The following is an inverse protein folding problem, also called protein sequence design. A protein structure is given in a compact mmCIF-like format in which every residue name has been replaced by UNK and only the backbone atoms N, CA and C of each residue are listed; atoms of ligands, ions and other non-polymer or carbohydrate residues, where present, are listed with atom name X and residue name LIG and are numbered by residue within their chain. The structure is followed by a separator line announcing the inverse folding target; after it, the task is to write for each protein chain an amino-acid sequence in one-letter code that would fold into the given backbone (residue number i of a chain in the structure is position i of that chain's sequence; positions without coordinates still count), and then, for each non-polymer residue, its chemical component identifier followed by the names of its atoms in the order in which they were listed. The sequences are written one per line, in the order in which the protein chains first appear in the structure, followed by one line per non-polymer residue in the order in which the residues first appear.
data_IF_073525009080
#
_entry.id   IF_073525009080
#
_cell.length_a   1.000
_cell.length_b   1.000
_cell.length_c   1.000
_cell.angle_alpha   90.00
_cell.angle_beta   90.00
_cell.angle_gamma   90.00
#
_symmetry.space_group_name_H-M   'P 1'
#
loop_
_entity.id
_entity.type
_entity.pdbx_description
1 polymer ?
#
# COMPACT_ATOMS: atom_id res chain seq x y z
N UNK A 1 -16.50 -1.12 8.61
CA UNK A 1 -15.07 -0.51 8.37
C UNK A 1 -14.18 -0.90 9.72
N UNK A 2 -12.76 -1.25 9.33
CA UNK A 2 -11.74 -1.19 10.42
C UNK A 2 -11.71 -0.56 11.61
N UNK A 3 -11.44 -0.50 12.67
CA UNK A 3 -11.22 0.43 13.53
C UNK A 3 -9.64 0.75 13.94
N UNK A 4 -9.41 1.93 14.90
CA UNK A 4 -7.99 1.95 14.68
C UNK A 4 -7.24 0.42 15.41
N UNK A 5 -8.27 -0.02 16.35
CA UNK A 5 -7.31 -0.87 17.13
C UNK A 5 -6.84 -2.35 16.05
N UNK A 6 -8.20 -2.47 15.06
CA UNK A 6 -7.65 -3.27 13.97
C UNK A 6 -6.88 -3.37 13.17
N UNK A 7 -6.42 -2.12 12.86
CA UNK A 7 -5.63 -1.81 11.90
C UNK A 7 -3.99 -1.71 12.45
N UNK A 8 -4.01 -1.37 13.71
CA UNK A 8 -2.77 -1.73 14.78
C UNK A 8 -2.68 -3.04 14.93
N UNK A 9 -3.65 -3.84 15.10
CA UNK A 9 -2.83 -5.16 15.44
C UNK A 9 -3.02 -5.77 13.80
N UNK A 10 -3.05 -5.28 13.00
CA UNK A 10 -2.82 -6.09 11.50
C UNK A 10 -1.27 -5.54 11.47
N UNK A 11 -0.79 -4.26 11.69
CA UNK A 11 0.74 -3.91 11.69
C UNK A 11 1.35 -4.47 12.54
N UNK A 12 1.03 -4.72 14.04
CA UNK A 12 1.70 -6.07 14.76
C UNK A 12 1.56 -7.44 14.24
N UNK A 13 1.05 -7.66 13.35
CA UNK A 13 0.77 -8.98 12.88
C UNK A 13 2.14 -9.08 11.84
N UNK A 14 2.13 -8.19 10.92
CA UNK A 14 3.17 -8.05 9.74
C UNK A 14 4.58 -7.79 10.53
N UNK A 15 4.54 -7.22 11.48
CA UNK A 15 5.93 -6.73 12.12
C UNK A 15 6.40 -8.22 12.56
N UNK A 16 5.52 -8.79 13.11
CA UNK A 16 5.71 -10.25 13.69
C UNK A 16 5.94 -11.38 12.55
N UNK A 17 5.18 -11.24 11.74
CA UNK A 17 5.59 -12.43 10.55
C UNK A 17 6.74 -11.98 10.16
N UNK A 18 7.58 -10.25 9.28
CA UNK A 18 8.28 -10.39 8.73
C UNK A 18 9.42 -10.32 9.90
N UNK A 19 9.15 -10.03 10.85
CA UNK A 19 10.84 -10.70 11.79
C UNK A 19 10.93 -12.09 11.64
N UNK A 20 9.89 -12.61 11.38
CA UNK A 20 9.96 -14.26 11.45
C UNK A 20 10.68 -15.16 10.21
N UNK A 21 10.34 -14.03 9.33
CA UNK A 21 10.34 -14.71 8.19
C UNK A 21 12.22 -13.80 7.69
N UNK A 22 12.30 -12.70 8.25
CA UNK A 22 13.73 -12.15 8.51
C UNK A 22 14.68 -13.32 8.98
N UNK A 23 14.66 -13.77 10.32
CA UNK A 23 14.95 -14.70 11.08
C UNK A 23 15.15 -16.34 10.39
N UNK A 24 14.32 -16.25 9.61
CA UNK A 24 14.17 -17.86 8.66
C UNK A 24 15.29 -17.45 7.79
N UNK A 25 15.30 -16.56 7.08
CA UNK A 25 16.88 -16.02 6.13
C UNK A 25 17.84 -16.15 6.47
N UNK A 26 17.39 -15.46 7.94
CA UNK A 26 19.00 -15.36 8.17
C UNK A 26 20.11 -16.86 9.18
N UNK A 27 18.96 -18.09 8.99
CA UNK A 27 19.46 -18.82 9.80
C UNK A 27 19.45 -19.82 8.35
N UNK A 28 20.23 -19.58 6.90
CA UNK A 28 20.74 -19.87 6.22
C UNK A 28 21.73 -19.73 5.37
N UNK A 29 22.60 -20.74 6.08
CA UNK A 29 24.03 -20.30 5.52
C UNK A 29 24.77 -19.41 4.59
N UNK A 30 23.45 -19.92 2.92
CA UNK A 30 24.37 -19.67 2.42
C UNK A 30 23.28 -18.71 1.26
N UNK A 31 22.50 -17.69 1.69
CA UNK A 31 20.78 -17.74 1.35
C UNK A 31 21.77 -17.09 -0.30
N UNK A 32 21.00 -17.29 -0.98
CA UNK A 32 20.73 -17.02 -2.81
C UNK A 32 20.69 -15.50 -2.66
N UNK A 33 20.85 -14.81 -3.53
CA UNK A 33 20.82 -13.35 -3.95
C UNK A 33 19.03 -12.84 -3.92
N UNK A 34 18.43 -13.80 -4.22
CA UNK A 34 17.55 -13.19 -4.84
C UNK A 34 16.40 -13.68 -3.05
N UNK A 35 16.71 -14.48 -2.56
CA UNK A 35 16.25 -14.40 -0.82
C UNK A 35 17.12 -13.45 -0.05
N UNK A 36 18.48 -13.27 -0.30
CA UNK A 36 18.36 -11.74 0.23
C UNK A 36 18.12 -10.55 0.28
N UNK A 37 17.26 -10.42 -1.12
CA UNK A 37 16.65 -8.61 -1.69
C UNK A 37 15.20 -9.42 -0.83
N UNK A 38 14.43 -10.46 -0.28
CA UNK A 38 13.84 -10.20 0.14
C UNK A 38 13.75 -9.56 2.21
N UNK A 39 14.62 -10.04 2.18
CA UNK A 39 15.72 -9.87 3.60
C UNK A 39 15.54 -8.01 3.28
N UNK A 40 16.53 -7.75 2.47
CA UNK A 40 16.46 -6.26 2.11
C UNK A 40 15.01 -5.11 2.14
N UNK A 41 13.88 -5.86 1.34
CA UNK A 41 12.85 -5.59 1.40
C UNK A 41 12.24 -5.54 2.82
N UNK A 42 12.30 -6.46 3.70
CA UNK A 42 11.65 -7.06 4.93
C UNK A 42 12.26 -5.91 5.97
N UNK A 43 13.98 -5.24 5.76
CA UNK A 43 14.27 -4.16 6.43
C UNK A 43 13.48 -2.60 6.02
N UNK A 44 13.63 -2.25 4.83
CA UNK A 44 12.26 -1.14 4.48
C UNK A 44 10.59 -1.40 4.85
N UNK A 45 10.92 -2.50 4.58
CA UNK A 45 9.17 -2.67 5.35
C UNK A 45 8.71 -2.00 6.91
N UNK A 46 9.98 -2.06 7.67
CA UNK A 46 9.85 -2.14 9.38
C UNK A 46 9.56 -0.61 9.29
N UNK A 47 10.12 0.45 9.16
CA UNK A 47 10.48 2.06 8.88
C UNK A 47 8.75 2.51 8.51
N UNK A 48 8.47 1.71 7.62
CA UNK A 48 6.99 1.98 6.93
C UNK A 48 5.72 1.72 8.03
N UNK A 49 6.08 0.58 8.11
CA UNK A 49 4.59 -0.20 9.59
C UNK A 49 5.04 0.83 10.59
N UNK A 50 6.10 1.05 11.36
CA UNK A 50 6.58 2.24 12.45
C UNK A 50 5.73 3.50 11.86
N UNK A 51 5.91 4.13 10.87
CA UNK A 51 5.35 5.27 10.63
C UNK A 51 3.56 5.33 10.43
N UNK A 52 3.32 4.09 9.90
CA UNK A 52 1.68 3.60 9.75
C UNK A 52 1.18 3.97 11.48
N UNK A 53 1.94 3.08 12.03
CA UNK A 53 1.38 2.51 13.62
C UNK A 53 1.58 3.95 14.35
N UNK A 54 2.21 4.90 14.05
CA UNK A 54 2.49 6.33 14.43
C UNK A 54 1.45 7.13 13.73
N UNK A 55 1.10 6.71 12.76
CA UNK A 55 0.00 7.48 11.99
C UNK A 55 -1.51 7.59 12.43
N UNK A 56 -1.58 5.95 12.51
CA UNK A 56 -2.77 5.25 13.12
C UNK A 56 -3.09 6.08 14.61
N UNK A 57 -2.39 5.85 15.33
CA UNK A 57 -2.41 6.18 16.70
C UNK A 57 -2.37 7.70 17.00
N UNK A 58 -1.87 9.18 16.12
CA UNK A 58 -2.02 9.82 15.78
C UNK A 58 -3.74 10.28 15.62
N UNK A 59 -4.18 9.73 14.42
CA UNK A 59 -5.49 9.99 13.85
C UNK A 59 -4.85 10.97 12.91
N UNK A 60 -4.01 10.61 12.21
CA UNK A 60 -3.83 10.96 10.82
C UNK A 60 -3.64 10.30 9.84
N UNK A 61 -4.19 9.13 9.78
CA UNK A 61 -4.88 8.35 8.76
C UNK A 61 -6.52 8.18 8.74
N UNK A 62 -7.05 8.91 7.65
CA UNK A 62 -8.47 8.70 7.48
C UNK A 62 -8.83 7.08 7.47
N UNK A 63 -9.46 6.61 8.47
CA UNK A 63 -9.93 5.32 8.23
C UNK A 63 -11.01 5.10 7.85
N UNK A 64 -11.95 6.04 7.73
CA UNK A 64 -13.15 5.32 6.58
C UNK A 64 -12.61 5.78 5.09
N UNK A 65 -11.88 6.36 4.95
CA UNK A 65 -11.34 6.34 3.53
C UNK A 65 -10.34 5.09 3.11
N UNK A 66 -9.28 5.27 3.93
CA UNK A 66 -8.33 4.02 3.49
C UNK A 66 -8.21 2.69 4.30
N UNK A 67 -9.11 2.85 5.68
CA UNK A 67 -8.83 1.68 6.26
C UNK A 67 -9.06 -0.01 5.83
N UNK A 68 -10.39 0.12 5.08
CA UNK A 68 -10.28 -1.63 4.35
C UNK A 68 -8.78 -1.91 3.89
N UNK A 69 -8.82 -1.07 2.68
CA UNK A 69 -7.43 -1.54 1.97
C UNK A 69 -6.25 -1.64 2.69
N UNK A 70 -5.85 -0.61 3.70
CA UNK A 70 -4.47 -0.86 4.12
C UNK A 70 -5.10 -1.83 5.34
N UNK A 71 -5.92 -2.80 5.83
CA UNK A 71 -6.01 -3.71 6.80
C UNK A 71 -5.66 -4.86 5.99
N UNK A 72 -6.39 -4.85 5.01
CA UNK A 72 -6.23 -5.70 3.93
C UNK A 72 -5.13 -5.90 3.37
N UNK A 73 -4.40 -5.08 2.77
CA UNK A 73 -2.77 -5.64 2.68
C UNK A 73 -2.49 -5.69 3.53
N UNK A 74 -2.14 -5.57 4.81
CA UNK A 74 -1.58 -6.10 6.17
C UNK A 74 -1.60 -7.51 5.94
N UNK A 75 -3.18 -7.85 5.98
CA UNK A 75 -3.67 -8.80 6.54
C UNK A 75 -2.90 -9.81 5.50
N UNK A 76 -2.75 -9.68 3.83
CA UNK A 76 -2.28 -10.31 3.09
C UNK A 76 -0.89 -10.45 2.84
N UNK A 77 -0.16 -9.31 3.31
CA UNK A 77 1.56 -9.08 3.46
C UNK A 77 1.59 -10.21 4.61
N UNK A 78 0.94 -9.86 5.82
CA UNK A 78 1.14 -11.08 6.93
C UNK A 78 1.32 -12.63 6.55
N UNK A 79 -0.07 -13.25 5.93
CA UNK A 79 0.16 -14.32 5.63
C UNK A 79 1.16 -14.67 4.35
N UNK A 80 1.35 -13.69 3.70
CA UNK A 80 2.45 -13.46 2.79
C UNK A 80 3.55 -14.01 3.24
N UNK A 81 4.07 -13.09 4.54
CA UNK A 81 5.64 -13.71 4.79
C UNK A 81 5.47 -14.75 5.63
N UNK A 82 4.21 -15.17 6.33
CA UNK A 82 4.24 -16.08 7.46
C UNK A 82 4.29 -17.85 6.47
N UNK A 83 3.57 -18.10 5.44
CA UNK A 83 3.44 -18.65 4.39
C UNK A 83 4.55 -19.35 3.72
N UNK A 84 5.39 -18.08 3.22
CA UNK A 84 6.89 -17.95 2.12
C UNK A 84 7.62 -18.52 3.86
N UNK A 85 7.85 -18.00 5.04
CA UNK A 85 8.72 -18.71 6.02
C UNK A 85 8.50 -20.37 6.05
N UNK A 86 7.27 -20.72 6.28
CA UNK A 86 7.17 -21.98 6.43
C UNK A 86 7.63 -22.89 5.12
N UNK A 87 7.13 -22.05 3.44
CA UNK A 87 7.70 -22.75 2.68
C UNK A 87 9.46 -22.54 2.69
N UNK A 88 10.01 -21.84 2.88
CA UNK A 88 11.24 -21.23 2.80
C UNK A 88 11.91 -22.52 4.03
N UNK A 89 11.45 -22.73 5.25
CA UNK A 89 11.92 -23.34 6.20
C UNK A 89 11.72 -24.69 5.97
N UNK A 90 10.66 -25.11 5.09
CA UNK A 90 10.41 -26.65 4.45
C UNK A 90 11.28 -27.12 3.65
N UNK A 91 12.01 -25.96 2.56
CA UNK A 91 13.08 -26.16 1.39
C UNK A 91 14.46 -26.56 2.03
N UNK A 92 14.29 -25.85 3.31
CA UNK A 92 15.85 -26.05 4.05
C UNK A 92 16.20 -26.79 5.16
N UNK A 93 15.32 -27.73 5.84
CA UNK A 93 15.01 -29.03 6.83
C UNK A 93 15.82 -29.89 5.99
N UNK A 94 15.76 -30.74 4.87
CA UNK A 94 16.00 -31.99 4.29
C UNK A 94 17.37 -31.75 3.54
N UNK A 95 18.47 -31.06 4.18
CA UNK A 95 20.13 -31.21 3.87
C UNK A 95 20.40 -31.79 5.19
N UNK A 96 20.49 -33.24 5.12
CA UNK A 96 21.33 -33.87 6.01
C UNK A 96 22.20 -33.27 7.33
N UNK A 97 22.40 -34.27 8.36
CA UNK A 97 23.33 -33.42 9.51
C UNK A 97 24.94 -32.96 8.98
N UNK A 98 25.30 -33.44 7.99
CA UNK A 98 26.41 -32.95 7.70
C UNK A 98 26.92 -31.86 6.59
N UNK A 99 25.53 -31.76 5.92
CA UNK A 99 25.96 -31.05 4.99
C UNK A 99 24.54 -29.70 5.06
N UNK A 100 24.12 -29.52 6.26
CA UNK A 100 23.10 -28.75 7.00
C UNK A 100 23.13 -27.25 5.98
N UNK A 101 22.14 -26.66 5.25
CA UNK A 101 21.98 -25.37 5.23
C UNK A 101 22.43 -25.22 3.75
N UNK A 102 22.72 -25.71 2.62
CA UNK A 102 23.08 -25.05 1.38
C UNK A 102 21.97 -25.61 0.67
N UNK A 103 20.91 -23.82 0.15
CA UNK A 103 20.25 -23.65 -0.80
C UNK A 103 21.12 -23.72 -2.19
N UNK A 104 21.21 -24.43 -2.74
CA UNK A 104 22.14 -24.72 -3.67
C UNK A 104 20.98 -24.05 -5.02
N UNK A 105 21.42 -23.10 -5.81
CA UNK A 105 20.83 -22.86 -6.37
C UNK A 105 20.46 -23.17 -7.77
N UNK A 106 20.91 -24.11 -8.07
CA UNK A 106 21.02 -25.50 -8.62
C UNK A 106 19.50 -26.27 -8.42
N UNK A 107 19.37 -26.58 -6.97
CA UNK A 107 18.27 -27.62 -6.53
C UNK A 107 16.84 -26.28 -6.68
N UNK A 108 16.98 -24.94 -6.45
CA UNK A 108 16.28 -24.31 -6.50
C UNK A 108 15.36 -24.75 -7.82
N UNK A 109 14.05 -25.64 -7.62
CA UNK A 109 13.35 -25.59 -8.93
C UNK A 109 12.60 -24.66 -9.43
N UNK A 110 11.81 -24.50 -10.61
CA UNK A 110 11.31 -23.26 -11.27
C UNK A 110 10.30 -22.93 -10.50
N UNK A 111 9.38 -23.76 -9.68
CA UNK A 111 8.67 -23.35 -8.84
C UNK A 111 8.58 -22.74 -7.67
N UNK A 112 9.77 -22.63 -7.19
CA UNK A 112 10.20 -22.16 -6.26
C UNK A 112 10.67 -21.29 -6.43
N UNK A 113 11.61 -20.57 -7.36
CA UNK A 113 11.87 -19.50 -8.44
C UNK A 113 10.80 -18.79 -8.15
N UNK A 114 9.89 -19.29 -8.87
CA UNK A 114 8.54 -18.38 -9.14
C UNK A 114 7.99 -17.71 -7.77
N UNK A 115 7.90 -18.56 -6.75
CA UNK A 115 7.08 -18.30 -5.28
C UNK A 115 8.05 -17.21 -4.76
N UNK A 116 9.73 -17.23 -4.83
CA UNK A 116 10.70 -16.23 -4.38
C UNK A 116 10.50 -15.02 -4.91
N UNK A 117 9.66 -14.98 -6.53
CA UNK A 117 9.94 -13.80 -7.46
C UNK A 117 8.24 -13.44 -6.81
N UNK A 118 7.25 -13.96 -6.51
CA UNK A 118 5.88 -14.01 -6.00
C UNK A 118 6.40 -13.01 -4.95
N UNK A 119 6.69 -13.63 -4.08
CA UNK A 119 6.92 -12.79 -2.79
C UNK A 119 7.79 -11.69 -2.75
N UNK A 120 8.98 -11.25 -3.60
CA UNK A 120 9.09 -9.93 -3.94
C UNK A 120 8.28 -9.15 -4.16
N UNK A 121 7.39 -9.25 -5.06
CA UNK A 121 6.60 -8.50 -5.56
C UNK A 121 4.93 -8.25 -4.57
N UNK A 122 4.95 -9.51 -3.83
CA UNK A 122 3.93 -9.54 -2.79
C UNK A 122 4.35 -8.16 -1.71
N UNK A 123 5.66 -8.48 -1.37
CA UNK A 123 6.17 -7.23 -0.58
C UNK A 123 6.28 -5.76 -0.89
N UNK A 124 6.44 -5.38 -2.68
CA UNK A 124 6.84 -4.81 -3.17
C UNK A 124 5.01 -3.91 -2.97
N UNK A 125 4.36 -4.38 -3.60
CA UNK A 125 2.94 -4.02 -3.55
C UNK A 125 2.30 -3.42 -2.09
N UNK A 126 2.66 -4.31 -0.83
CA UNK A 126 2.63 -4.06 0.45
C UNK A 126 3.22 -2.61 0.57
N UNK A 127 4.34 -2.42 0.43
CA UNK A 127 5.27 -1.18 0.49
C UNK A 127 4.24 -0.07 -0.19
N UNK A 128 4.21 -0.05 -1.68
CA UNK A 128 3.47 0.98 -2.34
C UNK A 128 1.99 0.88 -1.60
N UNK A 129 1.17 0.18 -1.55
CA UNK A 129 -0.21 0.74 -0.49
C UNK A 129 -0.28 1.51 0.53
N UNK A 130 0.87 0.72 1.39
CA UNK A 130 1.24 1.89 2.75
C UNK A 130 1.99 3.30 2.48
N UNK A 131 3.09 3.18 1.81
CA UNK A 131 3.39 4.49 1.32
C UNK A 131 2.40 5.60 0.58
N UNK A 132 1.76 5.02 -0.32
CA UNK A 132 0.64 6.13 -0.68
C UNK A 132 -0.11 6.03 0.37
N UNK A 133 -0.70 5.39 1.01
CA UNK A 133 -1.89 5.79 2.36
C UNK A 133 -1.12 6.69 3.26
N UNK A 134 0.29 6.54 3.41
CA UNK A 134 1.07 7.36 4.40
C UNK A 134 1.12 8.82 3.82
N UNK A 135 1.77 9.35 2.31
CA UNK A 135 2.03 9.86 1.65
C UNK A 135 1.07 10.89 1.47
N UNK A 136 -0.43 10.39 1.03
CA UNK A 136 -1.61 10.83 0.76
C UNK A 136 -1.84 11.95 1.79
N UNK A 137 -1.98 11.40 2.92
CA UNK A 137 -2.86 11.51 4.32
C UNK A 137 -1.82 12.59 5.06
N UNK A 138 -0.51 12.70 4.77
CA UNK A 138 0.49 13.25 5.05
C UNK A 138 0.45 15.09 4.41
N UNK A 139 0.05 14.43 3.02
CA UNK A 139 0.05 15.88 1.87
C UNK A 139 -0.87 16.51 2.60
N UNK A 140 -2.32 15.95 2.81
CA UNK A 140 -3.78 16.25 3.02
C UNK A 140 -3.50 17.22 4.24
N UNK A 141 -2.59 16.34 5.25
CA UNK A 141 -2.83 17.11 6.66
C UNK A 141 -2.08 18.81 6.52
N UNK A 142 -0.46 18.06 5.92
CA UNK A 142 -0.16 19.60 5.77
C UNK A 142 -0.88 21.07 4.74
N UNK A 143 -1.52 20.35 3.87
CA UNK A 143 -2.28 21.07 3.02
C UNK A 143 -3.04 22.20 3.89
N UNK A 144 -4.21 21.39 5.06
CA UNK A 144 -5.01 22.09 5.82
C UNK A 144 -4.13 22.73 7.00
N UNK A 145 -2.83 22.67 7.05
CA UNK A 145 -1.96 23.81 8.26
C UNK A 145 -1.94 25.27 8.58
N UNK A 146 -2.44 25.48 8.95
CA UNK A 146 -2.54 27.06 9.52
C UNK A 146 -1.14 27.54 9.20
N UNK A 147 -0.55 28.87 7.95
CA UNK A 147 0.32 29.66 7.49
C UNK A 147 1.10 28.67 6.40
N UNK A 148 0.49 27.56 6.15
CA UNK A 148 1.61 27.14 4.86
C UNK A 148 1.08 27.87 3.90
N UNK A 149 1.59 28.42 2.80
CA UNK A 149 2.02 29.52 1.63
C UNK A 149 0.73 28.70 0.57
N UNK A 150 -0.08 29.18 0.15
CA UNK A 150 -1.10 29.18 -0.78
C UNK A 150 -0.30 28.08 -2.26
N UNK A 151 1.21 28.78 -2.58
CA UNK A 151 1.80 28.68 -3.59
C UNK A 151 2.28 26.92 -3.43
N UNK A 152 2.65 26.80 -2.49
CA UNK A 152 3.51 25.28 -1.53
C UNK A 152 2.63 24.52 -1.46
N UNK A 153 1.02 24.71 -0.62
CA UNK A 153 0.23 24.01 -0.98
C UNK A 153 -0.20 23.17 -2.16
N UNK A 154 -1.08 24.33 -3.55
CA UNK A 154 -1.06 23.49 -4.42
C UNK A 154 0.16 22.91 -5.07
N UNK A 155 1.37 23.69 -5.09
CA UNK A 155 2.54 22.59 -5.69
C UNK A 155 2.82 21.29 -5.43
N UNK A 156 2.10 21.10 -3.84
CA UNK A 156 2.32 19.62 -3.50
C UNK A 156 1.15 18.84 -3.58
N UNK A 157 -0.20 19.60 -4.06
CA UNK A 157 -0.94 18.61 -4.22
C UNK A 157 -0.81 18.19 -5.71
N UNK A 158 -1.04 18.81 -6.21
CA UNK A 158 -0.80 19.14 -7.85
C UNK A 158 0.45 17.68 -8.35
N UNK A 159 1.79 17.95 -7.52
CA UNK A 159 2.67 16.91 -7.68
C UNK A 159 2.06 15.75 -7.53
N UNK A 160 1.69 15.36 -6.05
CA UNK A 160 1.11 14.26 -6.14
C UNK A 160 0.25 14.02 -6.66
N UNK A 161 -0.81 14.49 -7.12
CA UNK A 161 -1.88 14.17 -8.36
C UNK A 161 -1.08 13.43 -9.41
N UNK A 162 -0.41 14.26 -9.92
CA UNK A 162 0.63 13.80 -10.97
C UNK A 162 1.23 12.41 -10.64
N UNK A 163 1.69 11.96 -9.77
CA UNK A 163 2.38 11.24 -9.59
C UNK A 163 1.02 10.03 -9.39
N UNK A 164 0.48 10.29 -8.80
CA UNK A 164 -0.88 8.97 -8.14
C UNK A 164 -1.06 8.25 -9.63
N UNK A 165 -1.70 9.52 -10.50
CA UNK A 165 -1.62 9.02 -11.82
C UNK A 165 -0.73 7.85 -13.01
N UNK A 166 0.28 8.45 -12.66
CA UNK A 166 1.47 7.62 -13.41
C UNK A 166 1.72 6.58 -12.42
N UNK A 167 1.33 6.30 -11.19
CA UNK A 167 1.22 4.96 -10.37
C UNK A 167 0.03 3.87 -10.75
N UNK A 168 -1.17 4.77 -10.96
CA UNK A 168 -2.05 3.72 -11.33
C UNK A 168 -1.69 3.11 -13.16
N UNK A 169 -1.33 3.90 -14.00
CA UNK A 169 -0.35 3.67 -15.31
C UNK A 169 0.51 2.43 -14.95
N UNK A 170 1.29 2.11 -13.80
CA UNK A 170 2.10 1.31 -13.43
C UNK A 170 1.12 0.24 -12.97
N UNK A 171 -0.16 0.04 -12.33
CA UNK A 171 -0.72 -0.90 -11.48
C UNK A 171 -1.23 -1.82 -12.67
N UNK A 172 -1.58 -0.94 -13.89
CA UNK A 172 -2.34 -1.99 -15.19
C UNK A 172 -0.85 -3.15 -15.56
N UNK A 173 0.41 -2.06 -15.69
CA UNK A 173 1.49 -3.01 -16.08
C UNK A 173 1.69 -4.44 -15.04
N UNK A 174 1.24 -4.03 -13.41
CA UNK A 174 1.18 -4.78 -12.75
C UNK A 174 0.64 -6.48 -12.65
N UNK A 175 -1.13 -5.79 -13.28
CA UNK A 175 -1.90 -6.86 -13.10
C UNK A 175 -1.57 -7.83 -14.64
N UNK A 176 -0.63 -7.54 -15.69
CA UNK A 176 -0.03 -8.00 -16.54
C UNK A 176 0.77 -9.41 -16.57
N UNK A 177 1.89 -8.76 -15.46
CA UNK A 177 2.83 -9.47 -14.47
C UNK A 177 1.68 -10.31 -14.06
N UNK A 178 0.80 -10.34 -13.15
CA UNK A 178 0.23 -11.51 -12.38
C UNK A 178 -0.17 -12.53 -13.49
N UNK A 179 -0.56 -12.20 -14.48
CA UNK A 179 -0.88 -13.39 -16.13
C UNK A 179 -0.28 -14.12 -15.65
N UNK A 180 1.11 -13.92 -15.77
CA UNK A 180 2.83 -14.76 -15.83
C UNK A 180 2.46 -15.68 -15.13
N UNK A 181 2.03 -15.18 -13.39
CA UNK A 181 2.45 -16.36 -12.55
C UNK A 181 1.23 -16.89 -12.52
N UNK A 182 -0.22 -16.64 -13.10
CA UNK A 182 -1.05 -17.42 -13.35
C UNK A 182 -0.26 -18.54 -14.12
N UNK A 183 0.00 -18.43 -15.27
CA UNK A 183 0.35 -19.39 -16.65
C UNK A 183 1.09 -20.30 -15.69
N UNK A 184 2.55 -19.82 -14.91
CA UNK A 184 3.23 -20.41 -14.20
C UNK A 184 2.91 -21.70 -13.39
N UNK A 185 1.93 -21.17 -12.63
CA UNK A 185 0.75 -21.94 -11.81
C UNK A 185 0.23 -23.03 -12.34
N UNK A 186 -0.50 -22.77 -13.40
CA UNK A 186 -1.13 -23.67 -14.65
C UNK A 186 0.03 -24.88 -14.89
N UNK A 187 0.66 -24.55 -15.40
CA UNK A 187 1.83 -25.46 -15.73
C UNK A 187 2.45 -26.43 -14.91
N UNK A 188 2.42 -25.84 -13.97
CA UNK A 188 3.26 -26.74 -12.90
C UNK A 188 3.01 -28.39 -12.70
N UNK A 189 3.95 -29.21 -12.83
CA UNK A 189 3.30 -30.90 -12.53
C UNK A 189 2.66 -30.75 -11.28
N UNK A 190 2.14 -31.78 -11.31
CA UNK A 190 1.54 -32.67 -9.71
C UNK A 190 2.40 -32.57 -8.72
N UNK A 191 2.55 -31.49 -7.66
CA UNK A 191 3.64 -31.82 -6.46
C UNK A 191 2.49 -30.58 -5.69
N UNK A 192 2.67 -31.10 -4.25
CA UNK A 192 2.31 -30.18 -3.33
C UNK A 192 2.33 -28.24 -3.29
N UNK A 193 3.39 -28.50 -4.07
CA UNK A 193 3.92 -26.90 -4.09
C UNK A 193 3.21 -26.61 -5.35
N UNK A 194 2.04 -27.01 -6.08
CA UNK A 194 1.52 -26.48 -6.75
C UNK A 194 0.11 -25.61 -6.16
N UNK A 195 -0.63 -26.01 -5.52
CA UNK A 195 -2.04 -25.96 -4.89
C UNK A 195 -1.20 -24.14 -3.94
N UNK A 196 -0.51 -24.80 -3.26
CA UNK A 196 0.34 -23.75 -2.51
C UNK A 196 1.19 -22.23 -3.52
N UNK A 197 1.12 -22.75 -4.30
CA UNK A 197 1.81 -21.68 -5.54
C UNK A 197 0.71 -20.95 -5.92
N UNK A 198 -0.07 -21.67 -6.74
CA UNK A 198 -1.83 -21.10 -6.91
C UNK A 198 -2.73 -19.71 -5.85
N UNK A 199 -2.38 -20.58 -4.51
CA UNK A 199 -2.87 -19.26 -3.56
C UNK A 199 -2.05 -17.91 -3.57
N UNK A 200 -0.86 -18.39 -3.10
CA UNK A 200 0.39 -17.19 -3.12
C UNK A 200 -0.12 -16.32 -4.15
N UNK A 201 -0.41 -16.79 -6.04
CA UNK A 201 -0.85 -15.88 -6.89
C UNK A 201 -2.06 -15.60 -6.71
N UNK A 202 -3.27 -15.83 -6.77
CA UNK A 202 -4.30 -15.19 -5.89
C UNK A 202 -4.52 -13.90 -5.41
N UNK A 203 -3.40 -14.12 -4.01
CA UNK A 203 -3.16 -13.54 -3.30
C UNK A 203 -2.31 -12.19 -3.88
N UNK A 204 -1.10 -12.69 -4.34
CA UNK A 204 -0.73 -11.45 -5.35
C UNK A 204 -1.86 -10.61 -6.24
N UNK A 205 -2.82 -11.56 -6.58
CA UNK A 205 -3.81 -10.58 -7.43
C UNK A 205 -4.77 -9.66 -6.80
N UNK A 206 -5.54 -9.92 -5.66
CA UNK A 206 -5.98 -9.25 -4.71
C UNK A 206 -5.31 -8.41 -4.07
N UNK A 207 -3.98 -8.23 -3.91
CA UNK A 207 -2.95 -7.03 -3.67
C UNK A 207 -3.01 -6.24 -5.12
N UNK A 208 -2.78 -6.46 -5.90
CA UNK A 208 -2.55 -5.66 -6.77
C UNK A 208 -3.76 -5.12 -7.67
N UNK A 209 -5.14 -5.40 -7.10
CA UNK A 209 -6.10 -5.11 -7.30
C UNK A 209 -7.06 -4.09 -5.64
N UNK A 210 -6.21 -4.66 -4.86
CA UNK A 210 -6.34 -3.31 -3.53
C UNK A 210 -5.24 -2.21 -3.53
N UNK A 211 -4.19 -2.19 -4.28
CA UNK A 211 -3.19 -1.28 -4.92
C UNK A 211 -3.55 -0.36 -5.89
N UNK A 212 -4.72 -0.40 -6.82
CA UNK A 212 -5.64 0.14 -7.62
C UNK A 212 -6.55 0.47 -7.03
N UNK A 213 -7.59 -0.29 -5.79
CA UNK A 213 -8.16 1.15 -5.72
C UNK A 213 -7.67 2.07 -4.48
N UNK A 214 -6.28 2.01 -3.71
CA UNK A 214 -6.19 2.51 -3.10
C UNK A 214 -5.54 3.93 -3.73
N UNK A 215 -4.87 4.09 -4.96
CA UNK A 215 -4.15 4.81 -5.85
C UNK A 215 -5.71 5.31 -6.11
N UNK A 216 -6.30 4.89 -6.65
CA UNK A 216 -7.77 5.70 -6.80
C UNK A 216 -8.24 6.43 -6.22
N UNK A 217 -8.83 6.09 -4.89
CA UNK A 217 -8.99 6.67 -3.91
C UNK A 217 -8.13 7.71 -3.07
N UNK A 218 -6.73 7.69 -3.40
CA UNK A 218 -6.09 8.54 -2.80
C UNK A 218 -5.97 9.85 -4.27
N UNK A 219 -6.25 9.43 -5.26
CA UNK A 219 -5.87 10.66 -6.01
C UNK A 219 -7.54 11.51 -6.31
N UNK A 220 -8.32 10.46 -5.80
CA UNK A 220 -9.90 11.67 -5.79
C UNK A 220 -9.85 12.09 -4.07
N UNK A 221 -9.20 11.86 -3.25
CA UNK A 221 -8.96 12.56 -2.13
C UNK A 221 -8.05 13.43 -2.44
N UNK A 222 -7.21 13.85 -2.95
CA UNK A 222 -5.93 15.05 -3.79
C UNK A 222 -6.53 15.75 -4.47
N UNK A 223 -7.33 15.42 -5.38
CA UNK A 223 -8.11 15.71 -6.24
C UNK A 223 -9.25 16.79 -5.99
N UNK A 224 -10.23 16.01 -4.62
CA UNK A 224 -11.06 16.80 -3.67
C UNK A 224 -10.18 17.89 -3.12
N UNK A 225 -9.38 17.89 -2.30
CA UNK A 225 -8.57 18.43 -1.55
C UNK A 225 -7.81 19.64 -1.95
N UNK A 226 -7.74 19.48 -3.46
CA UNK A 226 -6.95 20.57 -4.29
C UNK A 226 -8.05 21.48 -4.93
N UNK A 227 -9.26 20.96 -4.85
CA UNK A 227 -10.33 21.81 -5.77
C UNK A 227 -11.51 22.19 -4.85
N UNK A 228 -11.22 22.06 -3.36
CA UNK A 228 -11.80 23.24 -2.45
C UNK A 228 -11.29 24.16 -2.29
N UNK A 229 -11.99 25.02 -2.47
CA UNK A 229 -12.33 26.66 -2.44
C UNK A 229 -12.75 26.72 -1.04
N UNK A 230 -11.79 28.35 0.03
CA UNK A 230 -11.92 28.34 1.50
C UNK A 230 -12.17 29.77 0.69
N UNK A 231 -13.49 30.20 0.92
CA UNK A 231 -13.82 31.60 0.86
C UNK A 231 -14.05 32.12 1.97
N UNK A 232 -13.37 33.34 2.67
CA UNK A 232 -14.10 33.89 4.31
C UNK A 232 -13.91 35.20 3.98
N UNK A 233 -14.78 35.58 4.85
CA UNK A 233 -14.92 37.35 4.69
C UNK A 233 -15.80 38.08 3.83
N UNK A 234 -16.87 37.56 3.43
CA UNK A 234 -17.88 37.31 2.85
C UNK A 234 -18.53 38.83 2.83
N UNK A 235 -18.59 39.93 2.48
CA UNK A 235 -19.26 41.53 3.05
C UNK A 235 -20.41 41.18 1.56
N UNK A 236 -21.85 41.41 2.00
CA UNK A 236 -23.01 42.07 1.52
C UNK A 236 -23.61 43.04 1.60
N UNK A 237 -23.10 44.24 0.66
CA UNK A 237 -23.61 45.45 1.35
C UNK A 237 -24.83 45.90 0.87
N UNK A 238 -25.02 47.25 1.13
CA UNK A 238 -26.72 47.21 0.65
C UNK A 238 -27.77 47.15 -0.75
N UNK A 239 -25.98 47.49 -2.00
CA UNK A 239 -26.62 47.25 -3.34
C UNK A 239 -26.22 45.68 -3.59
N UNK A 240 -25.69 45.06 -2.54
CA UNK A 240 -25.45 43.33 -3.05
C UNK A 240 -27.09 42.72 -2.96
N UNK A 241 -27.46 42.64 -4.52
CA UNK A 241 -28.35 41.27 -4.62
C UNK A 241 -28.52 40.12 -4.86
N UNK A 242 -27.44 39.59 -4.88
CA UNK A 242 -27.15 38.05 -4.86
C UNK A 242 -25.43 37.76 -4.63
N UNK A 243 -25.62 36.66 -3.65
CA UNK A 243 -24.30 36.12 -3.85
C UNK A 243 -24.59 34.63 -4.41
N UNK A 244 -24.08 34.50 -5.68
CA UNK A 244 -24.20 33.30 -6.91
C UNK A 244 -22.76 32.67 -6.63
N UNK A 245 -22.73 31.10 -5.75
CA UNK A 245 -21.86 30.16 -5.88
C UNK A 245 -22.64 29.04 -6.62
N UNK A 246 -22.07 27.90 -6.85
CA UNK A 246 -22.29 26.24 -6.77
C UNK A 246 -22.56 25.44 -5.73
N UNK A 247 -23.13 26.07 -4.95
CA UNK A 247 -23.68 25.03 -3.85
C UNK A 247 -24.58 23.64 -4.15
N UNK A 248 -23.79 22.49 -3.84
CA UNK A 248 -24.72 21.19 -4.27
C UNK A 248 -25.45 20.92 -5.51
N UNK A 249 -24.40 20.82 -6.51
CA UNK A 249 -24.25 21.07 -7.96
C UNK A 249 -24.71 19.59 -8.19
N UNK A 250 -25.31 18.87 -8.32
CA UNK A 250 -24.97 17.23 -8.50
C UNK A 250 -24.45 16.91 -9.89
N UNK A 251 -23.20 16.70 -10.31
CA UNK A 251 -22.30 16.46 -11.16
C UNK A 251 -21.08 16.47 -11.09
N UNK A 252 -20.44 15.73 -11.87
CA UNK A 252 -18.33 15.38 -11.66
C UNK A 252 -17.74 16.85 -11.03
N UNK A 253 -17.86 18.04 -11.11
CA UNK A 253 -17.37 19.45 -11.15
C UNK A 253 -17.90 19.76 -9.50
N UNK A 254 -17.10 18.57 -8.04
CA UNK A 254 -17.95 18.54 -7.08
C UNK A 254 -16.68 19.70 -6.54
N UNK A 255 -16.24 20.58 -6.72
CA UNK A 255 -15.78 21.78 -6.28
C UNK A 255 -16.16 21.51 -4.62
N UNK A 256 -15.96 21.71 -3.59
CA UNK A 256 -16.04 21.66 -2.08
C UNK A 256 -15.95 22.96 -2.10
N UNK A 257 -16.53 24.03 -1.73
CA UNK A 257 -16.64 25.23 -1.18
C UNK A 257 -16.90 25.50 -0.25
N UNK A 258 -15.71 25.86 0.86
CA UNK A 258 -15.87 26.16 2.57
C UNK A 258 -16.59 27.91 2.60
N UNK A 259 -17.60 27.87 2.69
CA UNK A 259 -17.89 29.42 2.99
C UNK A 259 -17.97 29.87 4.17
N UNK A 260 -17.17 30.70 4.76
CA UNK A 260 -16.85 31.25 6.11
C UNK A 260 -16.85 32.68 6.50
N UNK A 261 -17.27 33.14 7.81
CA UNK A 261 -17.55 34.68 8.16
C UNK A 261 -17.99 35.31 7.22
N UNK A 262 -19.79 35.31 7.15
CA UNK A 262 -20.38 36.00 6.32
C UNK A 262 -20.64 37.19 7.18
N UNK A 263 -21.08 38.07 5.94
CA UNK A 263 -21.36 39.60 7.02
C UNK A 263 -22.20 40.45 5.82
N UNK A 264 -23.03 41.26 6.47
CA UNK A 264 -23.98 41.99 5.89
C UNK A 264 -23.83 43.43 6.44
N UNK A 265 -23.71 44.53 5.65
CA UNK A 265 -23.60 45.44 5.86
C UNK A 265 -25.16 46.50 5.82
#
# INVERSE_FOLDING_TARGET
MPDPVSITASILGIIQGATFLSSTIENIRSAPESIKNIQRQLQHLKPILTQLAYAVDQKQIDTDQFGAEVKSALDNCYQACTEFSNSLGHWTRHSSEDETSVLDYTKIGLLRQGRIRLMKDQLDQCMKILNVTLVTNNTIQMSRQKGMIKELRDHKLSSLEASLKQKIDKVHKDKMEVVKYEIEASVASETDDKESFASDVERHKNMVQISEKVYKKALEAVAIERTQQNISDVCATVESTSLAGKFNVDGPDMTGQDITKVHAD
#
